data_IF_866857994065
#
_entry.id   IF_866857994065
#
_cell.length_a   1.000
_cell.length_b   1.000
_cell.length_c   1.000
_cell.angle_alpha   90.00
_cell.angle_beta   90.00
_cell.angle_gamma   90.00
#
_symmetry.space_group_name_H-M   'P 1'
#
loop_
_entity.id
_entity.type
_entity.pdbx_description
1 polymer ?
#
# COMPACT_ATOMS: atom_id res chain seq x y z
N UNK A 1 -27.76 -17.59 4.21
CA UNK A 1 -27.09 -16.03 3.61
C UNK A 1 -25.97 -16.73 2.69
N UNK A 2 -26.27 -16.77 1.22
CA UNK A 2 -25.06 -17.34 0.33
C UNK A 2 -23.36 -16.44 1.02
N UNK A 3 -22.40 -17.22 0.82
CA UNK A 3 -20.98 -16.88 0.78
C UNK A 3 -21.07 -16.40 -0.18
N UNK A 4 -20.97 -14.84 -0.77
CA UNK A 4 -20.39 -14.06 -1.68
C UNK A 4 -18.93 -14.13 -2.09
N UNK A 5 -18.42 -14.61 -3.28
CA UNK A 5 -17.26 -15.69 -3.51
C UNK A 5 -16.60 -14.00 -3.89
N UNK A 6 -15.62 -13.85 -2.59
CA UNK A 6 -14.74 -12.58 -3.25
C UNK A 6 -13.43 -13.23 -4.32
N UNK A 7 -13.00 -12.39 -5.33
CA UNK A 7 -12.50 -12.63 -5.98
C UNK A 7 -10.66 -11.51 -6.05
N UNK A 8 -10.15 -12.31 -5.89
CA UNK A 8 -8.90 -10.78 -6.08
C UNK A 8 -8.07 -10.99 -7.08
N UNK A 9 -8.37 -10.06 -7.78
CA UNK A 9 -7.60 -9.35 -8.94
C UNK A 9 -6.49 -9.00 -8.96
N UNK A 10 -5.11 -9.24 -9.20
CA UNK A 10 -4.34 -8.28 -9.31
C UNK A 10 -3.47 -7.64 -11.11
N UNK A 11 -3.72 -6.88 -10.65
CA UNK A 11 -2.64 -5.85 -12.47
C UNK A 11 -1.45 -5.33 -11.78
N UNK A 12 -0.37 -4.73 -13.03
CA UNK A 12 0.65 -4.14 -12.65
C UNK A 12 0.00 -3.14 -12.03
N UNK A 13 0.56 -2.66 -11.02
CA UNK A 13 0.71 -1.40 -10.16
C UNK A 13 -0.96 -1.87 -9.12
N UNK A 14 -2.15 -2.73 -9.15
CA UNK A 14 -3.82 -2.45 -9.19
C UNK A 14 -4.03 -3.38 -8.60
N UNK A 15 -4.26 -3.76 -6.97
CA UNK A 15 -5.06 -4.64 -6.52
C UNK A 15 -6.62 -4.32 -6.50
N UNK A 16 -7.69 -4.99 -7.02
CA UNK A 16 -9.03 -5.21 -7.18
C UNK A 16 -9.81 -6.47 -6.18
N UNK A 17 -10.45 -5.80 -5.29
CA UNK A 17 -11.60 -6.69 -4.64
C UNK A 17 -12.70 -6.94 -5.35
N UNK A 18 -13.31 -7.45 -5.63
CA UNK A 18 -14.78 -7.83 -6.45
C UNK A 18 -15.46 -8.94 -5.97
N UNK A 19 -16.80 -9.29 -6.26
CA UNK A 19 -17.50 -10.20 -5.89
C UNK A 19 -18.20 -10.68 -7.26
N UNK A 20 -18.98 -11.39 -7.45
CA UNK A 20 -19.60 -12.16 -8.23
C UNK A 20 -20.38 -11.09 -9.69
N UNK A 21 -21.01 -9.60 -8.62
CA UNK A 21 -22.03 -8.63 -9.31
C UNK A 21 -21.38 -7.06 -9.02
N UNK A 22 -20.17 -6.95 -8.24
CA UNK A 22 -19.55 -5.60 -7.64
C UNK A 22 -18.64 -5.48 -7.41
N UNK A 23 -17.51 -4.44 -7.65
CA UNK A 23 -16.24 -4.22 -6.96
C UNK A 23 -16.51 -3.42 -5.70
N UNK A 24 -15.84 -4.66 -4.95
CA UNK A 24 -15.96 -3.80 -3.31
C UNK A 24 -14.69 -2.89 -2.92
N UNK A 25 -13.86 -3.05 -3.43
CA UNK A 25 -12.78 -1.74 -3.58
C UNK A 25 -11.64 -2.07 -4.65
N UNK A 26 -10.90 -1.07 -4.53
CA UNK A 26 -9.40 -1.55 -5.45
C UNK A 26 -8.13 -0.38 -4.50
N UNK A 27 -7.24 -0.91 -4.83
CA UNK A 27 -5.77 -0.24 -4.46
C UNK A 27 -4.78 0.15 -5.38
N UNK A 28 -4.17 1.09 -5.50
CA UNK A 28 -3.15 1.45 -6.49
C UNK A 28 -2.18 1.76 -5.67
N UNK A 29 -0.99 0.98 -5.89
CA UNK A 29 0.51 0.82 -5.61
C UNK A 29 1.37 0.96 -6.80
N UNK A 30 2.54 1.83 -6.19
CA UNK A 30 3.94 1.63 -6.38
C UNK A 30 5.04 0.34 -6.06
N UNK A 31 5.50 -0.45 -7.11
CA UNK A 31 6.31 -0.88 -6.58
C UNK A 31 7.27 -0.68 -5.77
N UNK A 32 7.67 0.86 -4.99
CA UNK A 32 8.27 1.27 -3.98
C UNK A 32 7.37 1.13 -2.91
N UNK A 33 6.34 0.48 -3.19
CA UNK A 33 5.45 0.71 -1.29
C UNK A 33 4.36 1.68 -1.41
N UNK A 34 4.66 2.50 -2.28
CA UNK A 34 4.13 3.91 -1.99
C UNK A 34 2.02 4.00 -2.91
N UNK A 35 1.25 4.00 -1.53
CA UNK A 35 -0.36 3.45 -1.80
C UNK A 35 -0.70 5.28 -2.60
N UNK A 36 -1.20 4.83 -4.13
CA UNK A 36 -1.23 6.05 -4.77
C UNK A 36 -3.17 6.10 -4.80
N UNK A 37 -3.56 5.21 -4.60
CA UNK A 37 -4.44 5.50 -4.44
C UNK A 37 -5.43 4.24 -3.96
N UNK A 38 -6.69 4.60 -2.72
CA UNK A 38 -7.28 3.74 -1.94
C UNK A 38 -8.70 4.09 -1.91
N UNK A 39 -9.82 3.08 -2.55
CA UNK A 39 -11.28 3.18 -2.73
C UNK A 39 -11.60 1.52 -2.21
N UNK A 40 -12.75 1.97 -1.12
CA UNK A 40 -13.85 0.91 -1.00
C UNK A 40 -15.00 1.60 -0.90
N UNK A 41 -15.97 0.98 -1.68
CA UNK A 41 -17.24 0.84 -1.92
C UNK A 41 -18.12 0.86 -0.48
N UNK A 42 -19.17 2.50 -0.31
CA UNK A 42 -19.41 2.38 1.02
C UNK A 42 -20.71 1.08 1.49
N UNK A 43 -21.11 0.51 0.68
CA UNK A 43 -21.87 -0.40 0.96
C UNK A 43 -20.92 -1.80 1.93
N UNK A 44 -19.53 -1.85 1.57
CA UNK A 44 -18.88 -2.91 1.96
C UNK A 44 -17.52 -2.38 3.08
N UNK A 45 -17.87 -1.09 3.62
CA UNK A 45 -17.00 -0.17 4.87
C UNK A 45 -16.96 -0.66 5.77
N UNK A 46 -16.73 -0.36 6.62
CA UNK A 46 -16.34 -1.37 8.14
C UNK A 46 -16.03 -2.84 8.08
N UNK A 47 -16.17 -4.12 6.97
CA UNK A 47 -15.93 -4.38 6.75
C UNK A 47 -14.00 -5.12 7.20
N UNK A 48 -13.28 -4.27 7.28
CA UNK A 48 -11.63 -4.76 6.85
C UNK A 48 -11.17 -4.72 5.77
N UNK A 49 -12.09 -4.48 4.31
CA UNK A 49 -11.21 -4.38 2.92
C UNK A 49 -10.36 -3.78 3.07
N UNK A 50 -10.04 -2.62 3.55
CA UNK A 50 -8.99 -1.82 3.30
C UNK A 50 -8.05 -2.12 3.85
N UNK A 51 -7.23 -2.41 5.00
CA UNK A 51 -6.78 -3.08 5.86
C UNK A 51 -6.10 -4.72 5.24
N UNK A 52 -6.97 -5.54 4.32
CA UNK A 52 -7.01 -6.54 3.79
C UNK A 52 -6.22 -6.44 2.55
N UNK A 53 -6.66 -5.43 1.92
CA UNK A 53 -5.89 -4.74 0.78
C UNK A 53 -4.31 -4.52 1.00
N UNK A 54 -4.34 -3.11 1.81
CA UNK A 54 -2.86 -3.13 2.31
C UNK A 54 -2.19 -4.44 2.65
N UNK A 55 -2.20 -5.49 3.81
CA UNK A 55 -1.79 -6.43 4.01
C UNK A 55 -1.26 -7.53 3.06
N UNK A 56 -2.34 -7.30 1.75
CA UNK A 56 -1.79 -8.66 0.70
C UNK A 56 -0.50 -7.27 -0.16
N UNK A 57 -0.55 -6.08 -0.33
CA UNK A 57 0.34 -5.45 -0.49
C UNK A 57 1.61 -5.11 -0.02
N UNK A 58 1.73 -5.27 1.38
CA UNK A 58 2.67 -5.33 2.41
C UNK A 58 3.16 -6.55 2.03
N UNK A 59 2.68 -7.46 1.92
CA UNK A 59 3.00 -8.91 2.03
C UNK A 59 4.02 -9.07 0.69
N UNK A 60 3.05 -8.55 -0.33
CA UNK A 60 3.82 -8.77 -1.82
C UNK A 60 5.16 -7.79 -2.06
N UNK A 61 5.62 -7.08 -1.78
CA UNK A 61 6.59 -5.88 -1.45
C UNK A 61 7.97 -6.14 -0.40
N UNK A 62 7.40 -6.58 1.11
CA UNK A 62 7.95 -6.73 1.44
C UNK A 62 8.43 -6.04 2.64
N UNK A 63 7.68 -4.70 2.35
CA UNK A 63 8.32 -3.73 2.75
C UNK A 63 6.62 -3.08 3.63
N UNK A 64 7.28 -2.14 4.40
CA UNK A 64 6.34 -0.77 5.36
C UNK A 64 5.95 -0.04 3.91
N UNK A 65 4.19 0.16 3.65
CA UNK A 65 3.73 0.81 2.76
C UNK A 65 3.20 2.63 3.80
N UNK A 66 3.91 3.51 2.25
CA UNK A 66 3.79 5.15 2.60
C UNK A 66 2.06 5.49 1.64
N UNK A 67 1.58 6.33 2.10
CA UNK A 67 0.62 6.85 1.88
C UNK A 67 1.26 8.21 0.57
N UNK A 68 0.87 7.95 -0.52
CA UNK A 68 0.44 9.43 -1.28
C UNK A 68 -0.53 10.42 -0.18
N UNK A 69 0.26 11.84 -0.27
CA UNK A 69 -0.83 13.06 -0.26
C UNK A 69 -1.43 13.44 -1.66
N UNK A 70 -2.64 14.24 -1.53
CA UNK A 70 -2.98 14.40 -0.14
C UNK A 70 -4.16 13.27 -0.08
N UNK A 71 -4.48 12.79 0.91
CA UNK A 71 -5.09 11.65 1.91
C UNK A 71 -6.28 12.76 2.44
N UNK A 72 -7.80 11.95 1.92
CA UNK A 72 -8.79 12.26 2.54
C UNK A 72 -9.10 11.94 4.13
N UNK A 73 -10.10 12.31 4.56
CA UNK A 73 -10.48 12.24 5.60
C UNK A 73 -10.59 11.13 6.25
N UNK A 74 -11.45 9.87 5.46
CA UNK A 74 -11.59 8.71 5.80
C UNK A 74 -10.47 7.67 5.20
N UNK A 75 -9.75 7.79 4.56
CA UNK A 75 -8.21 7.52 4.35
C UNK A 75 -7.55 7.88 5.58
N UNK A 76 -7.23 9.25 6.31
CA UNK A 76 -6.48 9.02 7.59
C UNK A 76 -6.83 8.22 8.60
N UNK A 77 -8.20 7.67 8.69
CA UNK A 77 -8.45 6.68 9.66
C UNK A 77 -7.78 5.12 9.22
N UNK A 78 -7.64 4.90 8.12
CA UNK A 78 -6.98 3.97 7.86
C UNK A 78 -5.17 3.72 7.97
N UNK A 79 -4.71 4.95 8.01
CA UNK A 79 -2.92 5.57 7.78
C UNK A 79 -3.28 5.36 9.28
N UNK A 80 -3.89 6.08 10.22
CA UNK A 80 -3.44 6.13 11.42
C UNK A 80 -3.61 4.67 11.74
N UNK A 81 -4.96 3.57 11.71
CA UNK A 81 -4.85 2.06 11.89
C UNK A 81 -4.05 1.33 11.35
N UNK A 82 -2.95 1.93 10.18
CA UNK A 82 -1.80 1.34 9.71
C UNK A 82 -0.91 1.57 10.90
N UNK A 83 -0.69 2.89 11.07
CA UNK A 83 0.50 3.41 11.82
C UNK A 83 0.92 2.97 13.40
N UNK A 84 -0.50 2.89 13.87
CA UNK A 84 -0.44 1.96 14.95
C UNK A 84 -0.23 0.64 15.03
N UNK A 85 -0.44 -0.20 14.03
CA UNK A 85 0.49 -1.71 13.83
C UNK A 85 1.85 -1.72 13.31
N UNK A 86 2.33 -1.01 12.92
CA UNK A 86 3.85 -0.49 12.71
C UNK A 86 4.59 1.14 13.03
N UNK A 87 4.76 1.12 14.25
CA UNK A 87 5.17 1.90 14.51
C UNK A 87 6.41 2.90 14.21
N UNK A 88 7.30 2.17 13.53
CA UNK A 88 8.70 2.62 12.92
C UNK A 88 8.77 3.35 11.87
N UNK A 89 7.73 4.00 11.32
CA UNK A 89 7.51 4.60 9.95
C UNK A 89 6.83 6.12 10.37
N UNK A 90 6.86 6.78 11.36
CA UNK A 90 6.67 8.13 11.82
C UNK A 90 7.86 9.02 12.07
N UNK A 91 9.18 8.86 11.40
CA UNK A 91 10.30 9.60 11.47
C UNK A 91 10.23 10.76 10.41
N UNK A 92 10.14 11.91 10.50
CA UNK A 92 9.75 13.41 10.02
C UNK A 92 11.03 13.49 8.72
N UNK A 93 10.91 12.70 7.77
CA UNK A 93 11.91 12.59 6.77
C UNK A 93 11.41 13.58 5.76
N UNK A 94 11.10 14.79 6.41
CA UNK A 94 11.01 15.99 5.13
C UNK A 94 12.44 16.51 5.15
N UNK A 95 13.10 15.03 3.94
CA UNK A 95 14.30 15.33 3.83
C UNK A 95 14.55 14.46 2.49
N UNK A 96 14.82 15.27 1.09
CA UNK A 96 15.74 14.90 0.19
C UNK A 96 15.21 13.19 -0.28
N UNK A 97 14.25 13.18 -1.54
CA UNK A 97 14.48 11.84 -2.19
C UNK A 97 15.64 11.75 -3.52
N UNK A 98 16.17 10.58 -3.12
CA UNK A 98 17.34 10.04 -3.79
C UNK A 98 17.08 9.28 -5.19
N UNK A 99 16.84 10.27 -6.34
CA UNK A 99 16.04 9.88 -7.37
C UNK A 99 16.87 8.19 -7.64
N UNK A 100 16.16 7.35 -8.44
CA UNK A 100 16.88 6.18 -8.53
C UNK A 100 18.02 6.45 -9.75
N UNK A 101 19.76 6.33 -9.24
CA UNK A 101 20.49 6.52 -10.35
C UNK A 101 21.56 6.20 -9.32
N UNK A 102 21.72 5.52 -8.48
CA UNK A 102 23.34 5.03 -8.00
C UNK A 102 23.65 3.63 -8.57
N UNK A 103 24.30 3.73 -9.84
CA UNK A 103 25.47 2.64 -10.29
C UNK A 103 25.99 1.63 -9.01
N UNK A 104 25.41 0.48 -10.09
CA UNK A 104 26.54 -0.47 -9.40
C UNK A 104 27.89 -0.42 -9.64
N UNK A 105 28.89 0.54 -9.18
CA UNK A 105 29.79 0.75 -9.36
C UNK A 105 31.01 0.81 -8.42
N UNK A 106 31.45 -0.69 -7.85
CA UNK A 106 33.44 -0.67 -7.52
C UNK A 106 33.31 -0.53 -6.67
N UNK A 107 33.64 -1.31 -5.43
CA UNK A 107 34.89 -0.74 -4.16
C UNK A 107 35.09 -2.04 -3.73
N UNK A 108 35.96 -2.76 -5.01
CA UNK A 108 37.06 -3.84 -4.21
C UNK A 108 38.68 -3.33 -4.06
N UNK A 109 38.99 -3.54 -2.87
CA UNK A 109 40.83 -3.29 -2.25
C UNK A 109 40.86 -2.29 -1.93
N UNK A 110 41.74 -2.07 -0.59
CA UNK A 110 42.61 -2.11 -0.01
C UNK A 110 43.75 -1.65 -0.64
N UNK A 111 44.93 -1.38 0.60
CA UNK A 111 45.66 -1.13 0.57
C UNK A 111 46.33 0.30 0.27
N UNK A 112 46.58 1.39 1.21
CA UNK A 112 48.18 2.22 1.29
C UNK A 112 48.80 1.86 2.85
#
# INVERSE_FOLDING_TARGET
MKATKERINHTDGIITISDENSTIGYCRYDPSGTIEYLFVNPAFRRRGYAASMLRIVETRLGTALRFSPPISPLGQHVVDAYARRHPAVTGDDAGDTPLPGRDRGRTIRAAC
#
